data_IF_299825452998
#
_entry.id   IF_299825452998
#
_cell.length_a   1.000
_cell.length_b   1.000
_cell.length_c   1.000
_cell.angle_alpha   90.00
_cell.angle_beta   90.00
_cell.angle_gamma   90.00
#
_symmetry.space_group_name_H-M   'P 1'
#
loop_
_entity.id
_entity.type
_entity.pdbx_description
1 polymer ?
#
# COMPACT_ATOMS: atom_id res chain seq x y z
N UNK A 1 -28.10 34.97 7.08
CA UNK A 1 -26.36 34.74 6.76
C UNK A 1 -26.78 33.61 5.84
N UNK A 2 -26.07 34.32 4.38
CA UNK A 2 -25.72 33.47 3.16
C UNK A 2 -24.65 31.94 3.73
N UNK A 3 -24.33 31.06 3.76
CA UNK A 3 -23.71 30.29 3.61
C UNK A 3 -22.84 30.34 3.08
N UNK A 4 -21.52 30.73 3.09
CA UNK A 4 -19.87 31.33 2.55
C UNK A 4 -19.87 30.23 1.35
N UNK A 5 -19.82 30.60 0.18
CA UNK A 5 -19.45 29.49 -0.88
C UNK A 5 -18.18 28.95 -0.56
N UNK A 6 -17.53 28.10 -0.22
CA UNK A 6 -16.40 27.49 0.54
C UNK A 6 -15.84 26.79 -1.32
N UNK A 7 -14.85 28.11 -1.64
CA UNK A 7 -13.85 27.96 -2.93
C UNK A 7 -13.77 26.63 -2.88
N UNK A 8 -13.84 26.09 -3.12
CA UNK A 8 -13.35 24.57 -3.46
C UNK A 8 -11.57 25.06 -4.00
N UNK A 9 -10.72 24.39 -3.42
CA UNK A 9 -9.21 24.56 -4.27
C UNK A 9 -9.14 24.31 -5.81
N UNK A 10 -8.52 24.86 -6.63
CA UNK A 10 -8.46 24.65 -8.14
C UNK A 10 -8.10 22.66 -7.75
N UNK A 11 -8.46 22.75 -8.31
CA UNK A 11 -7.52 20.57 -8.72
C UNK A 11 -6.50 20.88 -9.48
N UNK A 12 -5.94 19.91 -8.93
CA UNK A 12 -4.50 19.81 -9.34
C UNK A 12 -3.96 19.32 -10.23
N UNK A 13 -3.23 19.31 -10.94
CA UNK A 13 -2.66 18.97 -12.27
C UNK A 13 -2.38 17.51 -12.06
N UNK A 14 -3.14 16.67 -12.70
CA UNK A 14 -2.91 15.08 -13.27
C UNK A 14 -1.48 15.12 -13.32
N UNK A 15 -0.62 13.63 -12.55
CA UNK A 15 0.66 13.38 -13.13
C UNK A 15 1.05 13.63 -14.51
N UNK A 16 0.03 13.17 -15.21
CA UNK A 16 0.27 13.17 -16.89
C UNK A 16 0.93 14.52 -17.31
N UNK A 17 0.14 15.48 -16.69
CA UNK A 17 0.69 16.97 -16.96
C UNK A 17 1.44 17.79 -16.07
N UNK A 18 1.95 17.28 -14.64
CA UNK A 18 1.91 17.88 -13.83
C UNK A 18 4.28 18.08 -13.85
N UNK A 19 4.61 19.09 -14.21
CA UNK A 19 6.08 18.69 -14.30
C UNK A 19 6.90 18.26 -12.98
N UNK A 20 6.01 18.35 -12.14
CA UNK A 20 6.87 17.75 -10.55
C UNK A 20 6.65 16.55 -10.80
N UNK A 21 5.73 15.55 -11.43
CA UNK A 21 6.30 14.60 -11.52
C UNK A 21 7.48 13.75 -12.50
N UNK A 22 7.94 14.44 -13.10
CA UNK A 22 9.22 14.58 -14.02
C UNK A 22 10.62 14.73 -13.06
N UNK A 23 11.18 13.93 -12.91
CA UNK A 23 12.67 13.94 -12.26
C UNK A 23 13.39 14.84 -13.49
N UNK A 24 14.14 15.75 -12.23
CA UNK A 24 15.49 16.53 -13.14
C UNK A 24 16.38 15.74 -13.97
N UNK A 25 16.77 16.44 -14.79
CA UNK A 25 18.23 15.98 -15.65
C UNK A 25 19.18 15.48 -14.76
N UNK A 26 19.74 14.45 -15.27
CA UNK A 26 20.87 13.66 -14.58
C UNK A 26 20.35 12.66 -13.28
N UNK A 27 19.44 12.91 -12.79
CA UNK A 27 18.72 12.11 -11.53
C UNK A 27 19.13 10.41 -11.71
N UNK A 28 19.48 10.02 -12.67
CA UNK A 28 20.32 8.74 -12.66
C UNK A 28 21.40 8.37 -11.88
N UNK A 29 21.50 9.62 -11.90
CA UNK A 29 23.53 9.37 -10.95
C UNK A 29 23.36 10.10 -9.62
N UNK A 30 21.94 9.92 -8.61
CA UNK A 30 21.71 10.03 -7.28
C UNK A 30 21.13 8.63 -6.70
N UNK A 31 21.90 8.89 -5.68
CA UNK A 31 21.72 7.40 -4.77
C UNK A 31 20.31 7.10 -4.44
N UNK A 32 19.77 5.82 -4.52
CA UNK A 32 18.53 5.13 -3.92
C UNK A 32 17.99 6.31 -2.46
N UNK A 33 16.97 6.84 -2.52
CA UNK A 33 16.68 7.71 -1.41
C UNK A 33 16.75 9.30 -1.74
N UNK A 34 17.60 9.59 -2.52
CA UNK A 34 18.13 10.76 -2.79
C UNK A 34 16.85 11.78 -3.12
N UNK A 35 16.42 12.88 -1.91
CA UNK A 35 15.66 13.52 -3.06
C UNK A 35 15.93 14.81 -4.01
N UNK A 36 15.31 14.36 -5.09
CA UNK A 36 15.84 15.18 -6.18
C UNK A 36 14.57 16.55 -6.80
N UNK A 37 13.10 16.46 -6.12
CA UNK A 37 12.49 17.67 -6.18
C UNK A 37 11.59 17.48 -4.59
N UNK A 38 10.90 18.73 -4.31
CA UNK A 38 9.81 18.67 -2.86
C UNK A 38 9.28 19.68 -3.24
N UNK A 39 7.63 19.45 -2.51
CA UNK A 39 6.58 20.90 -2.84
C UNK A 39 5.74 20.72 -1.63
N UNK A 40 5.27 21.58 -0.89
CA UNK A 40 4.11 21.48 -0.32
C UNK A 40 2.82 21.24 -0.91
N UNK A 41 2.27 20.65 0.03
CA UNK A 41 0.65 20.29 -0.82
C UNK A 41 -0.28 20.48 0.64
N UNK A 42 -1.64 20.70 -0.08
CA UNK A 42 -2.97 20.83 0.60
C UNK A 42 -3.99 19.26 1.06
N UNK A 43 -3.29 18.31 1.49
CA UNK A 43 -3.90 16.51 1.64
C UNK A 43 -5.22 17.02 2.07
N UNK A 44 -5.80 16.30 1.70
CA UNK A 44 -7.21 15.78 2.09
C UNK A 44 -7.84 14.30 2.06
N UNK A 45 -8.84 13.94 2.99
CA UNK A 45 -9.93 12.97 3.23
C UNK A 45 -10.53 13.02 1.56
N UNK A 46 -10.28 11.64 1.06
CA UNK A 46 -11.46 11.10 -0.09
C UNK A 46 -11.94 12.98 -1.01
N UNK A 47 -10.40 12.98 -1.07
CA UNK A 47 -10.31 14.39 -2.22
C UNK A 47 -10.93 15.18 -2.07
N UNK A 48 -11.82 15.62 -0.69
CA UNK A 48 -12.78 16.76 -0.27
C UNK A 48 -12.86 17.30 0.78
N UNK A 49 -12.17 16.27 1.71
CA UNK A 49 -12.60 16.75 3.71
C UNK A 49 -11.27 17.23 3.46
N UNK A 50 -10.85 18.76 4.39
CA UNK A 50 -9.50 19.31 4.14
C UNK A 50 -9.20 18.33 5.90
N UNK A 51 -7.94 17.88 5.43
CA UNK A 51 -6.92 17.25 6.19
C UNK A 51 -6.08 18.13 7.20
N UNK A 52 -6.42 18.25 8.04
CA UNK A 52 -5.29 19.34 9.18
C UNK A 52 -4.34 19.24 9.56
N UNK A 53 -3.52 18.36 8.76
CA UNK A 53 -2.10 18.27 9.11
C UNK A 53 -1.34 19.39 9.91
N UNK A 54 -0.01 19.73 10.09
CA UNK A 54 0.91 20.63 10.47
C UNK A 54 1.22 21.03 8.99
N UNK A 55 1.89 20.18 8.47
CA UNK A 55 2.46 20.49 6.96
C UNK A 55 2.24 19.10 5.85
N UNK A 56 2.08 19.13 4.68
CA UNK A 56 2.02 17.92 4.08
C UNK A 56 2.90 17.95 2.60
N UNK A 57 3.86 17.32 2.69
CA UNK A 57 4.93 17.33 1.42
C UNK A 57 4.90 16.06 0.41
N UNK A 58 4.81 16.69 -1.29
CA UNK A 58 5.49 15.37 -1.76
C UNK A 58 6.80 15.39 -2.40
N UNK A 59 7.85 14.78 -2.40
CA UNK A 59 9.19 14.20 -2.37
C UNK A 59 8.99 13.71 -3.98
N UNK A 60 9.65 14.08 -4.50
CA UNK A 60 10.45 13.35 -5.59
C UNK A 60 11.79 12.51 -5.22
N UNK A 61 11.52 11.30 -5.19
CA UNK A 61 12.74 10.79 -4.92
C UNK A 61 13.52 9.52 -6.19
N UNK A 62 15.21 9.54 -6.03
CA UNK A 62 15.48 8.79 -7.06
C UNK A 62 15.39 7.13 -5.91
N UNK A 63 15.17 5.73 -7.24
CA UNK A 63 15.09 4.47 -6.62
C UNK A 63 15.38 3.61 -7.35
N UNK A 64 15.25 2.19 -7.18
CA UNK A 64 15.31 1.36 -7.85
C UNK A 64 14.44 0.47 -9.01
N UNK A 65 14.18 -0.08 -9.79
CA UNK A 65 13.69 -0.46 -10.80
C UNK A 65 13.22 -2.05 -10.29
N UNK A 66 13.25 -3.10 -11.19
CA UNK A 66 12.95 -4.87 -10.93
C UNK A 66 14.43 -5.08 -10.74
N UNK A 67 15.70 -4.31 -10.45
CA UNK A 67 17.24 -5.00 -9.98
C UNK A 67 17.29 -3.85 -9.53
N UNK A 68 18.28 -3.83 -8.51
CA UNK A 68 19.34 -2.71 -7.78
C UNK A 68 19.80 -1.66 -8.67
N UNK A 69 20.26 -2.14 -9.87
CA UNK A 69 21.68 -1.78 -10.76
C UNK A 69 20.40 -0.89 -11.92
N UNK A 70 19.07 -0.63 -12.01
CA UNK A 70 18.24 -0.34 -12.83
C UNK A 70 17.89 0.90 -12.05
N UNK A 71 18.27 2.28 -12.45
CA UNK A 71 17.74 3.67 -11.73
C UNK A 71 16.51 3.64 -12.12
N UNK A 72 15.71 4.55 -10.97
CA UNK A 72 14.27 5.04 -11.12
C UNK A 72 13.87 5.79 -10.26
N UNK A 73 12.61 6.28 -10.48
CA UNK A 73 12.26 7.59 -9.78
C UNK A 73 10.90 7.26 -9.24
N UNK A 74 10.23 7.51 -8.13
CA UNK A 74 9.06 7.88 -7.51
C UNK A 74 8.99 9.03 -7.30
N UNK A 75 7.64 9.08 -6.20
CA UNK A 75 6.89 9.70 -5.52
C UNK A 75 6.89 9.36 -3.82
N UNK A 76 6.83 9.86 -2.82
CA UNK A 76 6.10 10.07 -2.02
C UNK A 76 5.41 11.02 -1.26
N UNK A 77 4.41 11.22 -0.63
CA UNK A 77 4.06 12.45 -0.09
C UNK A 77 3.66 12.26 1.77
N UNK A 78 4.25 13.11 1.99
CA UNK A 78 4.49 12.80 4.10
C UNK A 78 4.02 13.90 4.80
N UNK A 79 2.89 13.49 5.71
CA UNK A 79 2.17 13.47 6.19
C UNK A 79 2.54 14.00 7.55
N UNK A 80 2.60 15.59 8.36
CA UNK A 80 3.18 15.84 9.40
C UNK A 80 2.31 16.69 10.30
N UNK A 81 1.68 15.56 11.26
CA UNK A 81 0.64 15.77 12.24
C UNK A 81 1.17 16.97 13.50
N UNK A 82 0.11 17.39 13.66
CA UNK A 82 0.45 18.44 14.95
C UNK A 82 1.11 18.16 16.25
N UNK A 83 2.04 18.84 16.33
CA UNK A 83 3.17 18.47 17.35
C UNK A 83 3.82 17.25 17.45
N UNK A 84 4.24 16.57 15.58
CA UNK A 84 4.86 15.76 15.63
C UNK A 84 6.13 15.05 16.13
N UNK A 85 6.51 13.94 16.87
CA UNK A 85 7.53 13.17 17.19
C UNK A 85 8.21 13.26 16.34
N UNK A 86 9.67 13.55 16.42
CA UNK A 86 11.01 13.25 15.53
C UNK A 86 11.49 11.89 15.41
N UNK A 87 11.18 11.30 16.27
CA UNK A 87 11.94 9.39 16.66
C UNK A 87 10.90 8.61 15.75
N UNK A 88 9.36 9.01 15.07
CA UNK A 88 8.73 8.10 14.74
C UNK A 88 8.87 7.89 13.56
N UNK A 89 8.23 7.25 12.83
CA UNK A 89 7.87 6.95 11.30
C UNK A 89 7.05 5.98 11.18
N UNK A 90 5.76 6.54 10.32
CA UNK A 90 4.98 4.91 9.96
C UNK A 90 4.73 5.25 8.66
N UNK A 91 5.03 4.01 7.78
CA UNK A 91 5.12 4.03 6.61
C UNK A 91 3.57 2.95 6.26
N UNK A 92 2.69 3.64 5.30
CA UNK A 92 1.30 2.97 4.56
C UNK A 92 1.63 3.21 3.10
N UNK A 93 1.63 1.87 2.59
CA UNK A 93 1.35 1.54 1.28
C UNK A 93 0.03 1.34 0.51
N UNK A 94 -0.38 1.93 0.43
CA UNK A 94 -1.90 2.13 -0.23
C UNK A 94 -2.14 1.92 -1.53
N UNK A 95 -3.16 0.29 -1.24
CA UNK A 95 -3.33 0.03 -2.70
C UNK A 95 -3.86 0.63 -4.20
N UNK A 96 -2.89 0.46 -4.99
CA UNK A 96 -3.82 1.44 -6.11
C UNK A 96 -4.09 0.43 -7.38
N UNK A 97 -3.61 -0.77 -7.28
CA UNK A 97 -4.81 -1.62 -8.27
C UNK A 97 -4.50 -0.78 -9.45
N UNK A 98 -3.67 -0.74 -10.21
CA UNK A 98 -3.66 0.30 -11.63
C UNK A 98 -2.78 0.59 -12.10
N UNK A 99 -3.14 0.97 -13.50
CA UNK A 99 -1.51 0.95 -14.03
C UNK A 99 -1.55 2.64 -14.65
N UNK A 100 -2.53 3.21 -14.18
CA UNK A 100 -2.86 4.94 -14.49
C UNK A 100 -2.53 5.79 -13.62
N UNK A 101 -1.04 6.08 -13.69
CA UNK A 101 -0.33 7.01 -12.99
C UNK A 101 -1.46 8.55 -12.41
N UNK A 102 -2.78 8.66 -13.12
CA UNK A 102 -3.28 9.57 -12.16
C UNK A 102 -3.91 8.85 -11.29
N UNK A 103 -4.11 7.68 -10.84
CA UNK A 103 -4.63 6.70 -9.42
C UNK A 103 -3.40 7.06 -8.67
N UNK A 104 -2.27 7.55 -8.72
CA UNK A 104 -1.26 7.32 -7.64
C UNK A 104 -1.59 7.99 -6.21
N UNK A 105 -1.49 7.72 -5.10
CA UNK A 105 -1.43 8.25 -4.14
C UNK A 105 -1.06 9.33 -3.98
N UNK A 106 -0.18 10.29 -4.49
CA UNK A 106 0.16 11.06 -3.93
C UNK A 106 -0.36 12.16 -5.02
N UNK A 107 -1.41 11.83 -6.21
CA UNK A 107 -1.82 12.73 -6.71
C UNK A 107 -3.87 12.50 -6.07
N UNK A 108 -3.70 11.80 -5.59
CA UNK A 108 -5.28 11.41 -5.08
C UNK A 108 -5.62 12.04 -3.85
N UNK A 109 -4.49 12.08 -3.01
CA UNK A 109 -4.30 12.81 -1.68
C UNK A 109 -4.68 14.78 -1.48
N UNK A 110 -4.36 14.95 -2.70
CA UNK A 110 -4.56 16.00 -2.69
C UNK A 110 -5.83 16.86 -2.65
N UNK A 111 -6.11 18.17 -2.40
CA UNK A 111 -7.16 18.59 -2.19
C UNK A 111 -7.82 19.13 -3.90
N UNK A 112 -8.76 18.51 -3.93
CA UNK A 112 -9.60 18.84 -5.27
C UNK A 112 -9.32 18.34 -5.94
N UNK A 113 -8.47 16.81 -6.11
CA UNK A 113 -7.98 16.19 -6.98
C UNK A 113 -9.97 14.90 -7.65
N UNK A 114 -9.40 14.33 -8.61
CA UNK A 114 -11.28 13.71 -9.01
C UNK A 114 -10.86 13.07 -7.84
N UNK A 115 -12.29 12.66 -7.22
CA UNK A 115 -12.85 11.45 -6.71
C UNK A 115 -12.83 10.05 -7.22
N UNK A 116 -12.60 9.09 -6.62
CA UNK A 116 -12.40 7.82 -7.66
C UNK A 116 -14.14 7.18 -7.02
N UNK A 117 -14.65 6.81 -8.38
CA UNK A 117 -15.87 5.79 -7.91
C UNK A 117 -15.86 5.22 -6.56
N UNK A 118 -14.51 4.38 -6.39
CA UNK A 118 -14.40 3.13 -5.22
C UNK A 118 -14.17 3.48 -4.26
N UNK A 119 -15.08 3.54 -2.79
CA UNK A 119 -14.92 4.20 -1.82
C UNK A 119 -13.46 3.76 -0.75
N UNK A 120 -13.39 2.44 -1.37
CA UNK A 120 -12.33 1.10 -0.67
C UNK A 120 -11.43 1.62 -0.18
N UNK A 121 -10.49 2.64 -1.02
CA UNK A 121 -9.30 3.23 -1.10
C UNK A 121 -9.41 4.35 0.26
N UNK A 122 -11.04 4.68 0.82
CA UNK A 122 -10.80 5.67 1.59
C UNK A 122 -10.52 5.10 2.93
N UNK A 123 -10.63 3.89 2.80
CA UNK A 123 -10.71 2.78 4.05
C UNK A 123 -9.44 2.79 5.16
N UNK A 124 -8.35 2.70 4.09
CA UNK A 124 -6.82 2.53 4.74
C UNK A 124 -6.68 4.91 5.25
N UNK A 125 -7.54 5.63 5.03
CA UNK A 125 -7.38 6.68 5.65
C UNK A 125 -7.70 6.77 6.96
N UNK A 126 -8.90 5.77 7.27
CA UNK A 126 -9.17 5.56 8.97
C UNK A 126 -7.92 5.27 9.58
N UNK A 127 -7.05 4.40 8.96
CA UNK A 127 -5.57 4.01 9.60
C UNK A 127 -4.58 5.04 9.99
N UNK A 128 -4.58 6.06 8.90
CA UNK A 128 -3.43 7.38 9.16
C UNK A 128 -4.23 7.64 10.13
N UNK A 129 -5.60 8.10 10.47
CA UNK A 129 -5.83 8.99 11.21
C UNK A 129 -5.63 8.62 12.41
N UNK A 130 -5.59 7.43 12.43
CA UNK A 130 -4.95 6.82 14.17
C UNK A 130 -3.64 7.28 13.91
N UNK A 131 -2.84 7.01 12.86
CA UNK A 131 -1.32 6.88 12.96
C UNK A 131 -1.04 8.33 13.17
N UNK A 132 -1.72 9.39 12.38
CA UNK A 132 -1.65 10.82 12.95
C UNK A 132 -1.84 11.46 14.30
N UNK A 133 -2.88 10.95 14.75
CA UNK A 133 -3.20 11.25 16.15
C UNK A 133 -2.21 10.62 17.35
N UNK A 134 -1.79 9.62 17.28
CA UNK A 134 -0.59 9.29 17.38
C UNK A 134 0.88 10.07 17.79
N UNK A 135 0.84 11.16 17.05
CA UNK A 135 1.70 12.51 16.28
C UNK A 135 2.31 11.59 15.53
N UNK A 136 2.78 10.43 14.97
CA UNK A 136 4.06 10.22 14.13
C UNK A 136 3.97 10.69 12.70
N UNK A 137 4.80 11.19 11.79
CA UNK A 137 4.98 11.55 11.02
C UNK A 137 4.39 10.08 9.92
N UNK A 138 3.73 10.17 8.53
CA UNK A 138 3.60 9.06 7.92
C UNK A 138 3.97 9.88 6.67
N UNK A 139 5.01 8.70 5.83
CA UNK A 139 4.88 8.62 4.50
C UNK A 139 4.35 7.63 3.88
N UNK A 140 3.60 8.24 2.49
CA UNK A 140 2.88 7.17 1.13
C UNK A 140 3.37 7.29 0.30
N UNK A 141 4.15 6.63 -0.10
CA UNK A 141 4.88 6.15 -1.14
C UNK A 141 3.91 5.87 -2.70
N UNK A 142 4.29 6.64 -3.84
CA UNK A 142 3.73 6.27 -4.87
C UNK A 142 4.73 4.62 -5.65
N UNK A 143 4.35 3.47 -4.77
CA UNK A 143 5.26 2.95 -4.98
C UNK A 143 5.37 1.45 -6.03
N UNK A 144 3.92 1.72 -7.03
CA UNK A 144 4.10 0.71 -8.49
C UNK A 144 5.34 1.90 -9.50
N UNK A 145 5.75 3.06 -8.99
CA UNK A 145 6.47 3.75 -9.78
C UNK A 145 5.84 4.91 -10.80
N UNK A 146 7.13 5.27 -11.79
CA UNK A 146 6.21 6.29 -12.67
C UNK A 146 5.64 5.67 -13.54
N UNK A 147 5.71 4.64 -13.90
CA UNK A 147 5.05 3.85 -14.81
C UNK A 147 3.41 3.28 -14.34
N UNK A 148 3.24 3.21 -13.02
CA UNK A 148 1.96 2.12 -12.48
C UNK A 148 2.61 1.15 -12.56
N UNK A 149 3.46 0.77 -12.07
CA UNK A 149 3.60 -0.94 -12.40
C UNK A 149 2.88 -1.82 -11.82
N UNK A 150 1.80 -1.92 -11.19
CA UNK A 150 0.83 -2.78 -10.41
C UNK A 150 1.39 -4.14 -10.54
N UNK A 151 1.50 -4.65 -9.10
CA UNK A 151 2.06 -6.28 -8.97
C UNK A 151 3.50 -6.16 -9.36
N UNK A 152 4.39 -5.25 -9.40
CA UNK A 152 5.88 -5.51 -10.08
C UNK A 152 6.54 -5.45 -8.51
N UNK A 153 6.40 -6.22 -7.81
CA UNK A 153 6.89 -6.35 -6.35
C UNK A 153 8.36 -6.40 -5.81
N UNK A 154 9.13 -6.39 -6.27
CA UNK A 154 10.16 -5.84 -5.94
C UNK A 154 10.83 -4.35 -6.63
N UNK A 155 9.94 -4.01 -7.82
CA UNK A 155 10.15 -2.36 -7.95
C UNK A 155 9.48 -1.62 -6.76
N UNK A 156 8.38 -2.41 -6.29
CA UNK A 156 7.43 -1.99 -5.21
C UNK A 156 7.94 -1.82 -4.00
N UNK A 157 8.82 -3.12 -3.71
CA UNK A 157 9.72 -3.17 -2.20
C UNK A 157 10.83 -1.81 -2.28
N UNK A 158 11.57 -1.92 -3.59
CA UNK A 158 12.46 -0.72 -3.62
C UNK A 158 11.67 0.30 -3.42
N UNK A 159 10.73 0.62 -3.93
CA UNK A 159 10.32 1.84 -4.10
C UNK A 159 9.53 2.23 -2.80
N UNK A 160 9.60 1.42 -1.92
CA UNK A 160 8.82 1.58 -0.64
C UNK A 160 10.20 1.96 0.51
N UNK A 161 10.97 0.77 0.37
CA UNK A 161 12.01 1.28 0.85
C UNK A 161 13.03 2.32 0.92
N UNK A 162 13.07 2.80 -0.36
CA UNK A 162 13.86 4.44 -0.86
C UNK A 162 12.66 5.47 -0.29
N UNK A 163 11.33 5.88 -0.16
CA UNK A 163 10.91 6.47 0.12
C UNK A 163 11.03 6.93 1.85
N UNK A 164 11.46 6.18 2.81
CA UNK A 164 11.90 5.54 4.12
C UNK A 164 13.19 6.13 3.93
N UNK A 165 13.77 6.37 3.37
CA UNK A 165 15.03 6.86 2.96
C UNK A 165 15.44 8.29 2.79
N UNK A 166 14.21 8.45 1.77
CA UNK A 166 14.05 9.93 1.33
C UNK A 166 13.03 11.09 2.32
N UNK A 167 12.30 10.57 3.10
CA UNK A 167 11.57 10.81 3.98
C UNK A 167 12.59 11.36 5.27
N UNK A 168 13.52 10.50 5.71
CA UNK A 168 14.51 10.67 6.33
C UNK A 168 15.71 11.73 6.22
N UNK A 169 15.62 11.59 5.33
CA UNK A 169 16.68 12.67 4.76
C UNK A 169 16.63 14.13 4.19
N UNK A 170 14.80 14.15 4.49
CA UNK A 170 14.38 15.82 3.95
C UNK A 170 14.40 16.44 5.64
N UNK A 171 15.48 17.59 5.46
CA UNK A 171 15.56 18.06 6.24
C UNK A 171 14.51 19.27 7.48
N UNK A 172 13.72 19.33 6.25
CA UNK A 172 12.39 20.10 6.75
C UNK A 172 11.23 19.48 7.89
N UNK A 173 11.57 18.13 7.96
CA UNK A 173 10.83 17.36 8.69
C UNK A 173 11.62 17.34 10.23
N UNK A 174 12.79 17.03 9.91
CA UNK A 174 13.69 17.14 11.20
C UNK A 174 13.69 15.79 12.05
N UNK A 175 12.98 14.88 11.12
CA UNK A 175 13.42 13.50 11.73
C UNK A 175 14.08 13.01 12.36
N UNK A 176 15.02 12.27 13.18
CA UNK A 176 16.12 11.67 13.50
C UNK A 176 16.51 10.53 12.58
N UNK A 177 17.58 10.01 12.28
CA UNK A 177 18.07 9.13 11.22
C UNK A 177 17.64 8.05 11.72
N UNK A 178 17.43 7.79 13.29
CA UNK A 178 17.53 6.71 14.32
C UNK A 178 15.70 5.80 13.97
N UNK A 179 15.27 7.04 13.71
CA UNK A 179 13.76 6.67 13.63
C UNK A 179 13.47 5.21 13.99
N UNK A 180 12.35 5.22 14.99
CA UNK A 180 11.74 3.73 14.52
C UNK A 180 10.55 4.01 13.58
N UNK A 181 10.81 2.93 12.71
CA UNK A 181 9.82 2.97 11.59
C UNK A 181 9.14 1.86 11.60
N UNK A 182 7.77 1.53 11.14
CA UNK A 182 7.08 0.75 10.79
C UNK A 182 6.09 0.39 9.83
N UNK A 183 6.69 -0.59 8.89
CA UNK A 183 5.52 -0.25 7.48
C UNK A 183 4.58 -0.79 7.61
N UNK A 184 2.99 -0.49 6.76
CA UNK A 184 2.16 -1.68 6.98
C UNK A 184 1.27 -1.40 5.43
N UNK A 185 0.80 -2.26 4.95
CA UNK A 185 -0.29 -2.24 3.90
C UNK A 185 -1.31 -3.57 3.80
N UNK A 186 -2.19 -3.41 3.20
CA UNK A 186 -2.87 -4.52 2.69
C UNK A 186 -3.54 -4.49 1.11
N UNK A 187 -3.64 -5.73 1.30
CA UNK A 187 -3.84 -6.26 -0.38
C UNK A 187 -2.67 -5.91 -1.37
N UNK A 188 -3.07 -4.93 -2.32
CA UNK A 188 -2.24 -4.38 -3.30
C UNK A 188 -0.65 -3.56 -2.60
N UNK A 189 -0.89 -2.71 -1.68
CA UNK A 189 -0.44 -2.42 -0.70
C UNK A 189 0.63 -3.62 0.24
N UNK A 190 -0.29 -4.76 0.14
CA UNK A 190 0.70 -5.67 0.69
C UNK A 190 1.92 -6.36 -0.30
N UNK A 191 1.48 -6.37 -1.31
CA UNK A 191 2.83 -6.80 -2.40
C UNK A 191 4.02 -6.06 -2.06
N UNK A 192 3.66 -4.43 -1.94
CA UNK A 192 4.25 -3.42 -2.14
C UNK A 192 5.55 -3.80 -0.51
N UNK A 193 4.57 -3.91 0.48
CA UNK A 193 5.01 -4.19 2.17
C UNK A 193 5.99 -5.60 2.15
N UNK A 194 4.97 -6.40 1.24
CA UNK A 194 5.85 -7.71 2.02
C UNK A 194 7.68 -7.63 0.68
N UNK A 195 7.51 -7.61 -0.35
CA UNK A 195 8.48 -7.26 -1.09
C UNK A 195 9.44 -6.52 -0.12
N UNK A 196 8.89 -4.89 0.19
CA UNK A 196 10.03 -4.30 1.24
C UNK A 196 10.82 -4.79 2.60
N UNK A 197 9.76 -5.76 2.98
CA UNK A 197 10.12 -6.57 4.25
C UNK A 197 11.44 -7.73 3.74
N UNK A 198 10.67 -8.12 2.55
CA UNK A 198 11.75 -9.21 2.30
C UNK A 198 13.40 -8.70 1.87
N UNK A 199 13.21 -7.65 1.28
CA UNK A 199 14.44 -6.39 0.50
C UNK A 199 15.13 -6.08 1.85
N UNK A 200 14.64 -5.35 3.00
CA UNK A 200 15.15 -5.06 3.91
C UNK A 200 16.71 -4.95 4.53
N UNK A 201 16.38 -6.90 4.98
CA UNK A 201 18.04 -7.22 5.41
C UNK A 201 19.21 -6.72 4.34
N UNK A 202 18.70 -6.78 3.11
CA UNK A 202 19.85 -6.91 2.11
C UNK A 202 20.14 -5.44 1.42
N UNK A 203 18.93 -4.80 0.77
CA UNK A 203 19.07 -3.39 0.11
C UNK A 203 18.84 -2.38 0.98
N UNK A 204 18.18 -2.17 2.55
CA UNK A 204 18.24 -1.25 3.35
C UNK A 204 18.36 -1.45 4.55
N UNK A 205 19.35 -2.12 4.96
CA UNK A 205 19.84 -2.88 6.17
C UNK A 205 19.92 -1.81 7.41
N UNK A 206 20.21 -0.58 7.15
CA UNK A 206 20.49 0.63 7.64
C UNK A 206 19.21 1.15 8.38
N UNK A 207 18.24 1.41 7.88
CA UNK A 207 16.55 1.23 8.27
C UNK A 207 16.28 0.60 9.20
N UNK A 208 16.05 1.81 10.51
CA UNK A 208 15.37 1.07 11.90
C UNK A 208 14.15 0.24 11.67
N UNK A 209 13.97 -0.20 11.17
CA UNK A 209 12.43 -0.83 10.64
C UNK A 209 12.09 -1.74 11.93
N UNK A 210 11.51 -1.40 13.08
CA UNK A 210 10.93 -2.47 13.96
C UNK A 210 9.37 -2.81 13.58
N UNK A 211 9.06 -3.17 12.50
CA UNK A 211 8.02 -4.14 12.34
C UNK A 211 6.89 -4.07 11.02
N UNK A 212 6.45 -4.73 10.49
CA UNK A 212 5.94 -5.06 9.77
C UNK A 212 4.44 -5.35 9.89
N UNK A 213 3.28 -4.83 9.06
CA UNK A 213 1.43 -5.27 9.04
C UNK A 213 1.29 -5.39 7.62
N UNK A 214 0.60 -6.34 7.29
CA UNK A 214 0.72 -7.32 5.99
C UNK A 214 -0.48 -7.30 6.04
N UNK A 215 -1.70 -7.32 5.20
CA UNK A 215 -3.23 -7.96 4.97
C UNK A 215 -3.67 -7.97 3.94
N UNK A 216 -4.75 -9.53 4.03
CA UNK A 216 -4.67 -9.52 2.65
C UNK A 216 -3.69 -9.77 1.46
N UNK A 217 -2.70 -10.42 1.88
CA UNK A 217 -1.66 -10.33 1.28
C UNK A 217 -1.75 -11.43 -0.25
N UNK A 218 -1.45 -10.85 -1.33
CA UNK A 218 -1.69 -11.21 -3.19
C UNK A 218 0.31 -11.79 -3.33
N UNK A 219 0.40 -13.33 -2.34
CA UNK A 219 2.31 -13.08 -2.28
C UNK A 219 2.03 -14.26 -3.51
N UNK A 220 1.19 -14.95 -4.43
CA UNK A 220 1.68 -15.62 -5.61
C UNK A 220 0.67 -15.61 -6.64
N UNK A 221 1.42 -14.18 -7.40
CA UNK A 221 0.54 -13.71 -8.72
C UNK A 221 0.07 -14.53 -9.51
N UNK A 222 0.61 -15.66 -9.83
CA UNK A 222 0.29 -16.59 -10.78
C UNK A 222 -1.39 -17.45 -10.12
N UNK A 223 -1.55 -18.05 -8.51
CA UNK A 223 -2.27 -18.69 -8.17
C UNK A 223 -3.36 -17.50 -8.03
N UNK A 224 -3.28 -16.12 -7.85
CA UNK A 224 -4.20 -14.74 -7.60
C UNK A 224 -4.58 -14.85 -8.95
N UNK A 225 -3.78 -14.41 -10.15
CA UNK A 225 -4.62 -14.39 -11.36
C UNK A 225 -5.84 -15.38 -11.73
N UNK A 226 -5.55 -17.05 -11.27
CA UNK A 226 -6.61 -18.11 -11.83
C UNK A 226 -7.48 -17.80 -11.12
N UNK A 227 -7.36 -17.36 -9.58
CA UNK A 227 -8.47 -17.20 -8.71
C UNK A 227 -9.66 -16.01 -8.89
N UNK A 228 -9.00 -15.47 -9.27
CA UNK A 228 -9.56 -14.15 -10.13
C UNK A 228 -10.37 -14.34 -11.21
N UNK A 229 -10.23 -15.40 -12.01
CA UNK A 229 -10.53 -15.56 -13.63
C UNK A 229 -11.80 -15.68 -13.24
N UNK A 230 -12.96 -14.72 -14.33
CA UNK A 230 -14.19 -14.84 -14.57
C UNK A 230 -14.80 -14.64 -13.41
N UNK A 231 -14.50 -13.90 -12.42
CA UNK A 231 -15.27 -13.26 -11.13
C UNK A 231 -15.27 -11.88 -11.15
N UNK A 232 -16.13 -10.93 -10.12
CA UNK A 232 -15.91 -9.61 -10.54
C UNK A 232 -14.45 -9.38 -10.06
N UNK A 233 -13.56 -10.18 -10.01
CA UNK A 233 -11.92 -9.19 -9.42
C UNK A 233 -11.05 -9.45 -11.00
N UNK A 234 -11.37 -10.12 -11.71
CA UNK A 234 -11.00 -10.64 -13.22
C UNK A 234 -9.73 -9.20 -13.52
N UNK A 235 -10.66 -8.20 -13.52
CA UNK A 235 -9.89 -6.90 -14.25
C UNK A 235 -9.09 -6.63 -13.04
N UNK A 236 -8.52 -6.71 -11.96
CA UNK A 236 -7.22 -6.90 -11.20
C UNK A 236 -6.16 -8.19 -11.62
N UNK A 237 -6.54 -9.00 -12.29
CA UNK A 237 -5.65 -9.99 -12.89
C UNK A 237 -5.14 -9.15 -13.96
N UNK A 238 -6.04 -8.55 -15.05
CA UNK A 238 -5.76 -7.91 -16.36
C UNK A 238 -4.46 -6.98 -15.69
N UNK A 239 -4.89 -6.20 -14.53
CA UNK A 239 -3.67 -5.00 -14.19
C UNK A 239 -2.48 -5.42 -14.10
N UNK A 240 -2.53 -6.74 -12.69
CA UNK A 240 -1.48 -7.34 -12.56
C UNK A 240 -0.62 -7.84 -13.66
N UNK A 241 -0.96 -8.32 -14.86
CA UNK A 241 -0.57 -8.79 -16.04
C UNK A 241 0.36 -7.44 -17.22
N UNK A 242 -0.58 -6.27 -16.69
CA UNK A 242 -0.06 -5.35 -17.58
C UNK A 242 1.29 -4.85 -16.88
N UNK A 243 1.13 -4.25 -15.06
CA UNK A 243 2.48 -4.09 -14.27
C UNK A 243 3.37 -4.64 -14.93
N UNK A 244 2.82 -6.37 -14.89
CA UNK A 244 4.27 -7.22 -14.79
C UNK A 244 4.88 -7.08 -16.69
N UNK A 245 4.04 -6.95 -17.05
CA UNK A 245 4.48 -6.74 -18.88
C UNK A 245 5.13 -5.84 -18.67
N UNK A 246 4.79 -4.31 -17.99
CA UNK A 246 5.46 -2.67 -18.38
C UNK A 246 6.72 -2.72 -17.43
N UNK A 247 7.11 -3.61 -16.49
CA UNK A 247 8.21 -4.02 -15.77
C UNK A 247 9.16 -5.09 -16.48
N UNK A 248 9.00 -6.06 -16.59
CA UNK A 248 9.59 -6.67 -17.44
C UNK A 248 9.80 -7.65 -19.08
N UNK A 249 10.93 -7.30 -19.21
CA UNK A 249 11.41 -7.33 -20.85
C UNK A 249 11.02 -9.13 -21.47
N UNK A 250 10.86 -9.53 -20.71
CA UNK A 250 10.36 -11.15 -20.86
C UNK A 250 8.86 -11.67 -20.82
N UNK A 251 8.12 -10.80 -20.26
CA UNK A 251 7.21 -10.46 -20.06
C UNK A 251 6.46 -9.86 -21.03
N UNK A 252 6.75 -8.71 -21.16
CA UNK A 252 6.44 -7.97 -22.54
C UNK A 252 6.91 -9.17 -23.81
N UNK A 253 7.82 -9.52 -24.27
CA UNK A 253 7.79 -10.43 -25.64
C UNK A 253 6.94 -11.80 -25.51
N UNK A 254 6.74 -12.13 -24.25
CA UNK A 254 6.01 -13.37 -24.13
C UNK A 254 4.27 -13.19 -24.74
N UNK A 255 3.94 -11.96 -23.41
CA UNK A 255 2.72 -12.27 -23.51
C UNK A 255 2.05 -11.30 -24.61
N UNK A 256 2.91 -10.17 -25.67
CA UNK A 256 2.64 -9.82 -26.81
C UNK A 256 2.49 -10.81 -27.37
N UNK A 257 3.44 -11.79 -27.70
CA UNK A 257 3.55 -13.07 -29.03
C UNK A 257 1.82 -14.09 -28.62
N UNK A 258 1.26 -14.04 -27.41
CA UNK A 258 -0.07 -14.49 -27.54
C UNK A 258 -1.43 -13.79 -26.67
N UNK A 259 -0.99 -12.85 -26.76
CA UNK A 259 -2.25 -12.14 -26.17
C UNK A 259 -3.17 -11.79 -27.78
N UNK A 260 -4.36 -11.74 -27.38
CA UNK A 260 -5.75 -11.18 -28.82
C UNK A 260 -5.95 -9.80 -28.65
N UNK A 261 -6.45 -9.67 -29.70
CA UNK A 261 -6.57 -7.75 -29.88
C UNK A 261 -7.95 -7.77 -28.33
N UNK A 262 -8.51 -8.30 -27.85
CA UNK A 262 -9.34 -8.38 -27.23
C UNK A 262 -8.48 -8.04 -25.78
N UNK A 263 -7.82 -9.49 -25.66
CA UNK A 263 -6.81 -9.25 -24.41
C UNK A 263 -5.88 -7.71 -24.25
N UNK A 264 -5.42 -7.21 -25.52
CA UNK A 264 -4.69 -6.32 -25.54
C UNK A 264 -5.48 -4.87 -25.26
N UNK A 265 -6.28 -5.08 -25.47
CA UNK A 265 -7.83 -3.89 -24.91
C UNK A 265 -7.91 -3.72 -23.47
N UNK A 266 -8.08 -4.87 -23.03
CA UNK A 266 -8.31 -4.81 -21.31
C UNK A 266 -6.96 -4.46 -20.85
N UNK A 267 -6.12 -4.79 -21.29
CA UNK A 267 -4.94 -4.09 -20.69
C UNK A 267 -4.54 -2.69 -20.76
N UNK A 268 -5.30 -2.17 -22.08
CA UNK A 268 -4.58 -0.88 -22.58
C UNK A 268 -5.64 -0.05 -21.38
N UNK A 269 -7.01 -0.81 -21.01
CA UNK A 269 -8.11 -0.06 -20.49
C UNK A 269 -7.65 -0.01 -19.09
N UNK A 270 -7.12 -0.79 -18.35
CA UNK A 270 -6.22 -0.97 -17.22
C UNK A 270 -5.23 0.21 -17.03
N UNK A 271 -4.35 0.84 -17.77
CA UNK A 271 -3.15 1.70 -18.21
C UNK A 271 -3.67 3.43 -18.45
N UNK A 272 -5.72 3.21 -18.36
CA UNK A 272 -6.50 4.95 -18.90
C UNK A 272 -7.21 4.75 -17.53
N UNK A 273 -7.60 4.18 -16.56
CA UNK A 273 -8.75 3.92 -15.50
C UNK A 273 -8.04 3.24 -13.96
N UNK A 274 -8.87 3.85 -13.40
CA UNK A 274 -8.46 3.58 -11.86
C UNK A 274 -9.17 2.43 -11.53
N UNK A 275 -8.34 1.74 -10.19
CA UNK A 275 -9.01 0.05 -9.61
C UNK A 275 -10.65 0.26 -9.94
N UNK A 276 -11.45 1.31 -9.80
CA UNK A 276 -12.96 1.31 -9.32
C UNK A 276 -13.66 1.02 -10.71
N UNK A 277 -12.90 1.81 -11.78
CA UNK A 277 -13.22 1.58 -13.11
C UNK A 277 -13.29 0.35 -13.78
N UNK A 278 -12.04 -0.26 -13.82
CA UNK A 278 -11.37 -1.82 -14.15
C UNK A 278 -12.19 -2.58 -13.00
N UNK A 279 -12.73 -2.74 -12.08
CA UNK A 279 -13.55 -3.81 -11.34
C UNK A 279 -14.93 -3.24 -12.18
N UNK A 280 -15.41 -2.40 -12.48
CA UNK A 280 -16.94 -2.49 -13.17
C UNK A 280 -16.65 -3.33 -14.30
N UNK A 281 -15.84 -2.58 -15.50
CA UNK A 281 -16.05 -2.38 -16.80
C UNK A 281 -15.03 -4.15 -17.01
N UNK A 282 -14.18 -4.53 -16.31
CA UNK A 282 -13.66 -5.94 -16.22
C UNK A 282 -14.20 -6.69 -15.64
N UNK A 283 -15.03 -6.91 -15.13
CA UNK A 283 -15.39 -7.99 -13.82
C UNK A 283 -15.65 -9.13 -15.34
N UNK A 284 -16.02 -10.70 -14.73
CA UNK A 284 -16.28 -11.25 -15.06
C UNK A 284 -15.18 -11.83 -16.48
N UNK A 285 -14.34 -11.39 -16.87
CA UNK A 285 -13.63 -11.33 -18.07
C UNK A 285 -12.92 -12.42 -17.99
N UNK A 286 -12.87 -13.38 -19.05
CA UNK A 286 -12.39 -14.89 -19.21
C UNK A 286 -10.92 -14.77 -19.97
N UNK A 287 -9.89 -14.36 -18.36
CA UNK A 287 -8.49 -13.59 -18.56
C UNK A 287 -7.41 -15.11 -19.62
N UNK A 288 -8.07 -16.16 -19.00
CA UNK A 288 -7.47 -17.23 -19.64
C UNK A 288 -8.33 -18.21 -21.31
N UNK A 289 -9.29 -17.37 -21.23
CA UNK A 289 -10.13 -17.91 -22.81
C UNK A 289 -9.36 -17.22 -23.92
N UNK A 290 -10.23 -17.95 -24.99
CA UNK A 290 -9.41 -17.94 -26.47
C UNK A 290 -10.01 -16.38 -26.48
N UNK A 291 -10.69 -15.38 -25.79
CA UNK A 291 -10.66 -13.68 -26.29
C UNK A 291 -10.09 -12.96 -26.10
N UNK A 292 -9.43 -13.78 -25.24
CA UNK A 292 -8.17 -12.82 -24.21
C UNK A 292 -6.62 -13.14 -24.48
N UNK A 293 -6.14 -14.19 -24.90
CA UNK A 293 -5.07 -15.11 -25.10
C UNK A 293 -5.54 -16.65 -25.86
N UNK A 294 -4.12 -16.28 -26.99
CA UNK A 294 -4.49 -17.68 -27.98
C UNK A 294 -3.89 -18.62 -27.06
N UNK A 295 -3.38 -18.93 -25.91
CA UNK A 295 -1.87 -19.93 -25.00
C UNK A 295 -3.35 -20.02 -23.62
N UNK A 296 -4.62 -20.29 -24.19
CA UNK A 296 -5.01 -20.26 -22.91
C UNK A 296 -4.41 -21.24 -21.32
N UNK A 297 -4.55 -22.21 -21.90
CA UNK A 297 -4.05 -23.40 -20.66
C UNK A 297 -2.70 -23.25 -20.44
N UNK A 298 -1.87 -22.23 -20.63
CA UNK A 298 -0.31 -21.70 -20.31
C UNK A 298 0.24 -20.55 -20.27
N UNK A 299 -0.73 -19.28 -20.12
CA UNK A 299 -0.45 -17.97 -20.21
C UNK A 299 0.42 -17.37 -18.89
N UNK A 300 0.25 -17.48 -17.77
CA UNK A 300 1.03 -17.48 -16.60
C UNK A 300 1.87 -18.94 -16.69
N UNK A 301 1.71 -20.07 -17.18
CA UNK A 301 2.84 -21.43 -16.45
C UNK A 301 3.44 -21.80 -17.76
N UNK A 302 3.53 -20.80 -18.95
CA UNK A 302 4.77 -21.43 -20.12
C UNK A 302 5.99 -20.71 -19.51
N UNK A 303 6.84 -21.71 -20.08
CA UNK A 303 8.75 -21.72 -19.48
C UNK A 303 8.91 -20.50 -19.85
N UNK A 304 8.00 -19.88 -21.12
CA UNK A 304 8.82 -18.28 -21.26
C UNK A 304 8.77 -17.18 -19.66
N UNK A 305 7.86 -17.42 -19.48
CA UNK A 305 7.07 -16.90 -18.00
C UNK A 305 7.49 -17.13 -16.52
N UNK A 306 7.14 -18.35 -16.35
CA UNK A 306 6.97 -19.27 -15.44
C UNK A 306 8.12 -19.03 -14.16
N UNK A 307 9.63 -19.11 -15.00
CA UNK A 307 10.22 -18.56 -13.83
C UNK A 307 10.66 -16.89 -13.49
N UNK A 308 10.39 -16.00 -14.02
CA UNK A 308 9.88 -14.78 -13.92
C UNK A 308 8.91 -14.66 -12.17
N UNK A 309 7.64 -15.31 -12.29
CA UNK A 309 6.32 -15.45 -11.90
C UNK A 309 6.79 -15.90 -11.14
N UNK A 310 7.13 -17.38 -10.96
CA UNK A 310 8.48 -17.98 -9.35
C UNK A 310 9.08 -17.24 -8.88
N UNK A 311 9.73 -16.22 -8.94
CA UNK A 311 10.88 -15.22 -8.58
C UNK A 311 10.25 -13.97 -8.38
N UNK A 312 8.96 -13.23 -8.38
CA UNK A 312 7.84 -12.94 -8.01
C UNK A 312 6.68 -13.08 -6.56
N UNK A 313 6.87 -14.74 -6.98
CA UNK A 313 6.11 -15.46 -5.68
C UNK A 313 6.88 -14.96 -4.19
N UNK A 314 6.37 -13.86 -3.01
CA UNK A 314 6.94 -14.30 -2.12
C UNK A 314 7.05 -15.52 -1.74
N UNK A 315 8.16 -15.16 -0.45
CA UNK A 315 8.50 -16.59 0.13
C UNK A 315 8.93 -18.00 -0.10
N UNK A 316 9.34 -17.80 -2.05
CA UNK A 316 9.66 -18.85 -2.74
C UNK A 316 11.27 -19.13 -2.47
N UNK A 317 12.14 -17.85 -2.42
CA UNK A 317 13.53 -17.47 -2.12
C UNK A 317 13.59 -17.59 -0.73
N UNK A 318 14.49 -18.41 -0.03
CA UNK A 318 14.92 -18.07 1.15
C UNK A 318 15.49 -16.54 1.53
N UNK A 319 16.67 -16.23 0.28
CA UNK A 319 17.23 -15.02 0.52
C UNK A 319 16.11 -14.05 0.58
N UNK A 320 14.93 -13.65 0.38
CA UNK A 320 13.87 -13.26 0.62
C UNK A 320 13.18 -13.38 1.70
N UNK A 321 13.93 -13.22 2.81
CA UNK A 321 12.91 -13.69 4.29
C UNK A 321 12.98 -12.32 5.61
N UNK A 322 12.11 -11.71 5.30
CA UNK A 322 12.20 -10.55 6.75
C UNK A 322 13.05 -11.02 7.59
N UNK A 323 14.18 -10.33 8.48
CA UNK A 323 14.43 -10.28 9.54
C UNK A 323 13.98 -9.09 10.72
N UNK A 324 12.72 -8.49 10.66
CA UNK A 324 11.88 -7.48 11.41
C UNK A 324 10.90 -8.36 11.75
N UNK A 325 10.29 -8.28 12.72
CA UNK A 325 9.33 -8.86 12.84
C UNK A 325 7.88 -8.17 11.70
N UNK A 326 6.82 -9.44 11.64
CA UNK A 326 5.92 -9.48 10.64
C UNK A 326 4.80 -9.66 10.97
N UNK A 327 3.27 -8.77 11.17
CA UNK A 327 1.80 -9.11 11.76
C UNK A 327 1.44 -9.60 10.11
N UNK A 328 0.83 -10.70 10.06
CA UNK A 328 0.16 -11.29 8.45
C UNK A 328 -1.42 -11.28 9.22
N UNK A 329 -2.33 -11.00 8.40
CA UNK A 329 -3.75 -11.09 8.63
C UNK A 329 -4.60 -11.35 7.90
N UNK A 330 -5.36 -12.55 7.72
CA UNK A 330 -6.26 -12.84 6.58
C UNK A 330 -7.39 -13.39 6.54
N UNK A 331 -8.63 -13.32 5.96
CA UNK A 331 -9.88 -13.98 6.12
C UNK A 331 -9.30 -15.31 6.01
N UNK A 332 -9.96 -16.53 6.11
CA UNK A 332 -10.05 -17.56 5.96
C UNK A 332 -10.87 -17.65 4.47
N UNK A 333 -12.38 -16.99 4.32
CA UNK A 333 -12.71 -17.77 3.54
C UNK A 333 -12.84 -15.63 2.60
N UNK A 334 -11.46 -14.97 2.28
CA UNK A 334 -11.26 -14.32 1.62
C UNK A 334 -11.77 -14.42 -0.43
N UNK A 335 -12.89 -13.88 -0.98
CA UNK A 335 -12.87 -13.80 -1.55
C UNK A 335 -12.17 -13.43 -3.10
N UNK A 336 -10.93 -12.58 -2.88
CA UNK A 336 -10.10 -11.84 -3.67
C UNK A 336 -8.89 -12.18 -3.94
N UNK A 337 -8.34 -12.91 -2.57
CA UNK A 337 -6.81 -13.11 -2.32
C UNK A 337 -7.08 -14.26 -1.52
N UNK A 338 -7.24 -15.71 -2.48
CA UNK A 338 -6.91 -17.39 -1.22
C UNK A 338 -6.10 -17.09 -0.46
N UNK A 339 -6.47 -17.29 0.70
CA UNK A 339 -5.94 -17.43 2.21
C UNK A 339 -4.43 -18.52 2.40
N UNK A 340 -4.60 -19.40 1.35
CA UNK A 340 -3.63 -20.23 1.28
C UNK A 340 -2.42 -19.52 1.07
N UNK A 341 -2.07 -18.78 0.48
CA UNK A 341 -1.17 -18.23 -0.67
C UNK A 341 -0.32 -17.17 0.46
N UNK A 342 -0.82 -16.59 1.38
CA UNK A 342 -0.71 -15.50 2.70
C UNK A 342 -0.21 -16.74 3.82
N UNK A 343 -0.74 -17.62 3.63
CA UNK A 343 -0.81 -18.75 4.73
C UNK A 343 0.90 -19.88 4.27
N UNK A 344 1.03 -19.64 3.14
CA UNK A 344 2.28 -20.55 2.20
C UNK A 344 3.95 -19.65 2.69
N UNK A 345 3.16 -18.22 2.58
CA UNK A 345 4.43 -17.17 2.73
C UNK A 345 4.79 -17.10 4.02
N UNK A 346 3.96 -16.64 5.08
CA UNK A 346 4.07 -17.23 6.36
C UNK A 346 5.16 -18.18 6.76
N UNK A 347 4.54 -19.33 6.24
CA UNK A 347 5.21 -20.93 6.74
C UNK A 347 6.88 -20.86 6.13
N UNK A 348 6.78 -20.38 5.11
CA UNK A 348 8.26 -20.42 4.53
C UNK A 348 9.29 -19.45 4.91
N UNK A 349 8.67 -18.08 4.86
CA UNK A 349 9.38 -17.10 5.95
C UNK A 349 9.66 -17.76 7.41
N UNK A 350 8.79 -18.40 8.01
CA UNK A 350 8.79 -18.58 9.40
C UNK A 350 10.19 -19.89 9.34
N UNK A 351 9.75 -20.85 8.27
CA UNK A 351 11.25 -22.10 8.24
C UNK A 351 12.40 -21.69 8.05
N UNK A 352 12.46 -20.24 7.46
CA UNK A 352 13.82 -19.55 6.86
C UNK A 352 14.04 -19.02 8.12
N UNK A 353 13.56 -18.80 9.30
CA UNK A 353 14.00 -17.93 10.56
C UNK A 353 13.66 -16.85 10.48
N UNK A 354 12.92 -15.74 10.18
CA UNK A 354 11.71 -14.82 10.05
C UNK A 354 10.51 -14.99 11.48
N UNK A 355 10.40 -13.74 12.20
CA UNK A 355 9.54 -14.04 13.27
C UNK A 355 8.10 -13.74 12.54
N UNK A 356 7.01 -13.97 12.05
CA UNK A 356 6.00 -13.67 11.99
C UNK A 356 4.47 -14.18 12.82
N UNK A 357 3.86 -13.50 13.08
CA UNK A 357 2.42 -13.58 13.80
C UNK A 357 1.33 -13.49 12.76
N UNK A 358 1.16 -14.77 12.72
CA UNK A 358 -0.36 -14.98 11.18
C UNK A 358 -1.38 -14.99 12.20
N UNK A 359 -2.51 -14.11 11.84
CA UNK A 359 -3.89 -13.94 12.11
C UNK A 359 -4.66 -14.31 11.53
N UNK A 360 -5.63 -15.81 11.80
CA UNK A 360 -7.15 -15.76 10.55
C UNK A 360 -7.98 -15.80 11.52
N UNK A 361 -9.14 -14.82 10.51
CA UNK A 361 -10.45 -14.84 11.07
C UNK A 361 -11.49 -15.82 10.03
N UNK A 362 -12.02 -16.36 11.37
CA UNK A 362 -12.70 -17.77 10.18
C UNK A 362 -14.39 -17.39 10.28
N UNK A 363 -14.55 -16.14 10.54
CA UNK A 363 -16.40 -15.68 10.39
C UNK A 363 -16.55 -15.68 8.43
N UNK A 364 -17.81 -16.67 8.64
CA UNK A 364 -18.39 -16.26 6.99
C UNK A 364 -18.80 -14.92 6.54
N UNK A 365 -19.05 -13.66 7.66
CA UNK A 365 -18.86 -11.93 7.25
C UNK A 365 -17.45 -11.69 7.47
N UNK A 366 -16.03 -12.64 6.94
CA UNK A 366 -15.22 -12.19 7.05
C UNK A 366 -14.35 -12.24 5.52
N UNK A 367 -14.45 -11.27 4.89
CA UNK A 367 -13.68 -11.28 3.40
C UNK A 367 -12.98 -10.72 3.13
N UNK A 368 -12.58 -10.15 1.92
CA UNK A 368 -11.33 -9.05 2.07
C UNK A 368 -11.43 -7.62 2.29
N UNK A 369 -12.48 -7.37 1.96
CA UNK A 369 -12.87 -5.51 1.89
C UNK A 369 -12.95 -5.68 4.23
N UNK A 370 -13.51 -6.85 4.39
CA UNK A 370 -14.59 -6.39 5.86
C UNK A 370 -13.01 -6.74 7.16
N UNK A 371 -12.54 -7.94 6.24
CA UNK A 371 -10.89 -7.99 6.84
C UNK A 371 -10.21 -6.76 7.45
N UNK A 372 -10.14 -5.54 6.43
CA UNK A 372 -9.09 -4.64 6.31
C UNK A 372 -9.92 -3.98 7.59
N UNK A 373 -11.54 -3.38 7.14
CA UNK A 373 -12.10 -2.22 7.90
C UNK A 373 -11.90 -3.08 9.78
N UNK A 374 -12.35 -4.00 9.69
CA UNK A 374 -12.04 -4.53 11.22
C UNK A 374 -11.08 -4.97 11.63
N UNK A 375 -10.29 -5.16 11.04
CA UNK A 375 -8.69 -5.26 11.80
C UNK A 375 -8.17 -4.00 12.00
N UNK A 376 -8.30 -2.72 11.50
CA UNK A 376 -7.74 -1.69 11.75
C UNK A 376 -7.44 -1.45 12.59
N UNK A 377 -8.16 -1.57 13.72
CA UNK A 377 -7.22 -1.16 15.41
C UNK A 377 -6.62 -2.36 15.72
N UNK A 378 -6.45 -3.29 15.31
CA UNK A 378 -5.21 -3.92 15.41
C UNK A 378 -4.44 -4.10 14.75
N UNK A 379 -4.03 -3.50 13.77
CA UNK A 379 -3.29 -3.11 12.88
C UNK A 379 -2.06 -1.74 13.75
N UNK A 380 -3.18 -1.02 13.94
CA UNK A 380 -3.06 0.06 15.05
C UNK A 380 -2.45 0.00 16.22
N UNK A 381 -2.69 -1.18 17.07
CA UNK A 381 -2.12 -1.62 18.59
C UNK A 381 -0.81 -2.36 17.94
N UNK A 382 -0.77 -2.93 16.73
CA UNK A 382 0.62 -3.66 16.43
C UNK A 382 1.67 -2.66 16.03
N UNK A 383 0.69 -1.72 15.23
CA UNK A 383 1.97 -0.29 14.83
C UNK A 383 2.57 0.38 16.73
N UNK A 384 1.50 0.42 17.48
CA UNK A 384 2.26 0.90 18.85
C UNK A 384 3.15 0.25 19.54
N UNK A 385 2.52 -0.92 19.59
CA UNK A 385 3.19 -1.83 19.97
C UNK A 385 4.89 -1.61 19.55
N UNK A 386 4.95 -2.03 18.35
CA UNK A 386 6.57 -1.79 17.76
C UNK A 386 7.14 -0.92 18.10
N UNK A 387 6.06 0.42 18.26
CA UNK A 387 6.81 1.41 18.58
C UNK A 387 7.30 2.12 19.80
N UNK A 388 6.93 1.19 20.53
CA UNK A 388 6.82 1.23 21.97
C UNK A 388 8.37 0.29 22.87
N UNK A 389 8.83 -0.57 21.59
CA UNK A 389 9.45 -1.54 21.70
C UNK A 389 8.81 -2.92 22.94
N UNK A 390 7.65 -3.04 22.58
CA UNK A 390 6.81 -4.22 23.49
C UNK A 390 7.54 -5.37 22.96
N UNK A 391 7.71 -6.69 24.12
CA UNK A 391 8.49 -7.93 23.57
C UNK A 391 7.28 -8.50 22.36
N UNK A 392 7.78 -9.02 21.67
CA UNK A 392 7.23 -10.10 21.26
C UNK A 392 7.60 -11.18 21.62
N UNK A 393 6.38 -12.36 21.17
CA UNK A 393 7.04 -14.29 21.45
C UNK A 393 8.10 -14.59 20.39
N UNK A 394 9.26 -15.22 21.04
CA UNK A 394 10.09 -15.69 20.04
C UNK A 394 9.57 -16.90 19.07
N UNK A 395 9.84 -16.66 17.90
CA UNK A 395 9.36 -17.75 16.75
C UNK A 395 8.13 -16.63 16.08
N UNK A 396 7.38 -18.44 14.94
CA UNK A 396 6.29 -17.59 14.91
C UNK A 396 4.98 -18.36 15.61
N UNK A 397 4.03 -17.47 15.64
CA UNK A 397 3.11 -17.89 16.41
C UNK A 397 1.45 -17.53 15.08
N UNK A 398 0.46 -18.49 15.37
CA UNK A 398 -0.39 -18.64 14.48
C UNK A 398 -1.72 -18.89 15.79
N UNK A 399 -2.89 -17.77 15.27
CA UNK A 399 -3.95 -17.31 16.24
C UNK A 399 -5.43 -17.45 15.18
N UNK A 400 -6.36 -17.72 15.98
CA UNK A 400 -7.67 -17.71 14.59
C UNK A 400 -8.87 -17.24 15.73
N UNK A 401 -9.01 -16.29 15.30
CA UNK A 401 -10.93 -16.06 15.66
C UNK A 401 -11.93 -16.03 14.60
N UNK A 402 -13.44 -15.63 15.04
CA UNK A 402 -13.92 -15.30 14.13
C UNK A 402 -14.36 -14.32 13.46
N UNK A 403 -13.90 -13.12 14.08
CA UNK A 403 -13.62 -12.03 13.61
C UNK A 403 -12.96 -11.07 14.36
N UNK A 404 -12.28 -9.95 14.37
CA UNK A 404 -11.59 -9.11 15.25
C UNK A 404 -12.43 -8.41 16.32
N UNK A 405 -13.58 -8.31 16.35
CA UNK A 405 -14.90 -7.81 17.04
C UNK A 405 -14.93 -8.48 18.63
N UNK A 406 -14.94 -9.81 18.42
CA UNK A 406 -14.80 -10.63 19.68
C UNK A 406 -13.48 -10.33 20.61
N UNK A 407 -12.57 -9.63 20.37
CA UNK A 407 -11.73 -9.41 21.56
C UNK A 407 -12.37 -7.94 22.10
N UNK A 408 -12.85 -8.60 23.71
CA UNK A 408 -13.06 -7.57 24.29
C UNK A 408 -12.19 -6.43 25.01
N UNK A 409 -11.08 -6.45 24.90
CA UNK A 409 -9.80 -5.42 25.03
C UNK A 409 -9.95 -4.36 23.67
N UNK A 410 -10.26 -4.76 22.76
CA UNK A 410 -10.41 -3.95 21.67
C UNK A 410 -11.41 -3.05 21.67
N UNK A 411 -12.24 -3.29 22.12
CA UNK A 411 -14.24 -2.76 21.46
C UNK A 411 -13.85 -1.40 22.21
N UNK A 412 -13.08 -1.11 23.49
CA UNK A 412 -12.92 0.28 23.63
C UNK A 412 -11.94 1.12 23.05
N UNK A 413 -10.74 0.91 22.58
CA UNK A 413 -10.31 1.18 21.62
C UNK A 413 -10.64 1.59 20.42
N UNK A 414 -11.58 0.68 19.16
CA UNK A 414 -12.19 0.99 18.03
C UNK A 414 -12.93 1.97 18.16
N UNK A 415 -13.92 2.71 19.21
CA UNK A 415 -14.69 3.31 19.35
C UNK A 415 -14.16 4.08 19.37
N UNK A 416 -12.89 4.73 20.34
CA UNK A 416 -12.09 5.69 20.14
C UNK A 416 -11.57 6.01 18.96
N UNK A 417 -11.12 4.92 17.96
CA UNK A 417 -10.58 5.27 16.67
C UNK A 417 -11.92 5.76 15.81
N UNK A 418 -12.87 4.89 15.75
CA UNK A 418 -13.77 5.52 14.81
C UNK A 418 -14.49 6.73 15.09
N UNK A 419 -14.22 7.50 16.56
CA UNK A 419 -14.41 8.52 16.41
C UNK A 419 -13.66 9.74 16.92
N UNK A 420 -12.54 9.63 16.61
CA UNK A 420 -11.39 10.28 16.24
C UNK A 420 -11.60 10.58 14.66
N UNK A 421 -11.51 9.70 14.07
CA UNK A 421 -11.97 9.49 12.23
C UNK A 421 -12.95 10.44 11.68
N UNK A 422 -14.32 9.96 12.39
CA UNK A 422 -15.17 10.93 12.14
C UNK A 422 -14.94 12.53 12.91
N UNK A 423 -14.30 12.50 14.08
CA UNK A 423 -13.79 13.91 14.04
C UNK A 423 -13.17 14.98 13.45
N UNK A 424 -12.42 14.43 12.78
CA UNK A 424 -11.10 14.73 11.66
C UNK A 424 -11.74 15.01 10.83
N UNK A 425 -12.83 13.90 9.86
CA UNK A 425 -13.63 14.34 9.36
C UNK A 425 -14.26 15.88 8.54
N UNK A 426 -14.76 16.48 10.20
CA UNK A 426 -15.41 17.29 11.06
C UNK A 426 -14.44 18.56 10.85
N UNK A 427 -13.22 18.64 10.26
CA UNK A 427 -12.37 19.12 10.09
C UNK A 427 -11.26 19.67 11.58
N UNK A 428 -11.33 18.53 12.45
CA UNK A 428 -10.76 18.85 13.83
C UNK A 428 -9.13 18.94 13.84
N UNK A 429 -8.27 19.16 14.07
CA UNK A 429 -6.80 18.70 14.20
C UNK A 429 -6.06 18.04 14.11
N UNK A 430 -5.59 17.02 13.39
CA UNK A 430 -5.02 16.02 13.49
C UNK A 430 -3.65 16.01 14.08
N UNK A 431 -3.90 14.59 14.97
CA UNK A 431 -1.96 15.29 15.68
C UNK A 431 -2.27 15.27 17.32
N UNK A 432 -1.16 14.99 18.05
CA UNK A 432 -0.95 15.10 19.50
C UNK A 432 -1.91 16.46 20.41
N UNK A 433 -1.78 17.32 19.64
CA UNK A 433 -2.31 18.95 19.90
C UNK A 433 -3.32 18.97 20.01
N UNK A 434 -4.49 17.71 19.50
CA UNK A 434 -6.06 18.31 19.53
C UNK A 434 -6.72 17.80 21.16
N UNK A 435 -6.28 18.76 22.13
CA UNK A 435 -6.37 18.18 23.46
C UNK A 435 -8.32 18.71 23.24
N UNK A 436 -8.51 19.18 23.04
CA UNK A 436 -10.13 19.88 22.46
C UNK A 436 -10.96 18.54 22.27
N UNK A 437 -10.60 17.56 21.44
CA UNK A 437 -11.11 16.42 21.11
C UNK A 437 -10.79 15.26 21.93
N UNK A 438 -9.87 15.25 22.38
CA UNK A 438 -9.53 14.40 23.73
C UNK A 438 -10.50 14.69 24.84
N UNK A 439 -10.36 16.20 25.16
CA UNK A 439 -11.32 16.08 26.57
C UNK A 439 -12.91 15.84 26.36
N UNK A 440 -13.05 16.16 25.02
CA UNK A 440 -15.09 16.38 25.02
C UNK A 440 -15.18 14.56 24.45
N UNK A 441 -13.89 14.05 24.23
CA UNK A 441 -14.61 12.37 24.13
C UNK A 441 -14.64 11.56 25.87
N UNK A 442 -13.42 12.54 26.05
CA UNK A 442 -13.57 11.67 27.92
C UNK A 442 -14.42 12.46 28.62
N UNK A 443 -15.50 13.28 28.14
CA UNK A 443 -16.57 13.80 28.64
C UNK A 443 -17.84 13.63 28.06
N UNK A 444 -17.77 12.05 27.12
CA UNK A 444 -19.50 12.07 26.27
C UNK A 444 -19.74 13.04 25.84
N UNK A 445 -19.54 13.89 25.27
CA UNK A 445 -19.67 15.85 24.39
C UNK A 445 -19.60 15.80 23.01
N UNK A 446 -19.67 14.58 22.41
CA UNK A 446 -19.96 14.75 20.96
C UNK A 446 -21.16 14.04 20.60
#
# INVERSE_FOLDING_TARGET
MRPERRDNPPAPLSPRFDPFYVAPDGWQKAKPGDVLASREIKPSFTSSVKMNVDKAYQLVYRSSGTDDSIPMYTLTTVLVPQNARKDKLVMMMPYMDSNFVDCAPSYKIQAGAPPELNPIQSIEELLWTGILNDGWTLTIPDHEGPQAAFASGILEGHASLDALRATLQFKDLGLSPDSSIVGAGYSGGAIAGGWAAALQPSYASELNIVGWALGGTPSNLTAVSYGMDKTPFSGLSAAGIAGVVDSYHEAEQYITSVITDQGNQALQYTREHCMGDILLNLQDVDIFGNSFTSNTNQLLSADAISGLLHTLTLGSDPKYTPKTPVYMYHALHDEVIAYQMANDTANNWCKNGAQVQFETYTGLEMGHVSTEVLNTPLVLKYIRDRMSGQPLDAGCTWSSDINPLWDPNILGARLTEVLNAVGNLFGTQVGRGDAILKENLRKGKL
#
